data_IF_913558877578
#
_entry.id   IF_913558877578
#
_cell.length_a   1.000
_cell.length_b   1.000
_cell.length_c   1.000
_cell.angle_alpha   90.00
_cell.angle_beta   90.00
_cell.angle_gamma   90.00
#
_symmetry.space_group_name_H-M   'P 1'
#
loop_
_entity.id
_entity.type
_entity.pdbx_description
1 polymer ?
#
# COMPACT_ATOMS: atom_id res chain seq x y z
N UNK A 1 3.30 14.92 -19.86
CA UNK A 1 3.18 15.85 -18.66
C UNK A 1 2.12 15.16 -17.36
N UNK A 2 1.06 16.33 -18.18
CA UNK A 2 0.10 16.19 -16.88
C UNK A 2 -1.05 14.57 -16.84
N UNK A 3 -1.36 13.91 -17.78
CA UNK A 3 -1.70 12.63 -18.47
C UNK A 3 -1.17 11.47 -17.18
N UNK A 4 0.24 11.57 -17.17
CA UNK A 4 1.27 10.55 -16.41
C UNK A 4 1.27 11.08 -14.89
N UNK A 5 1.05 12.28 -14.59
CA UNK A 5 1.30 12.44 -13.27
C UNK A 5 -0.42 12.03 -12.89
N UNK A 6 -1.59 12.40 -13.35
CA UNK A 6 -2.77 11.81 -12.86
C UNK A 6 -2.63 9.95 -12.71
N UNK A 7 -2.03 9.35 -13.92
CA UNK A 7 -1.85 7.67 -13.93
C UNK A 7 -1.27 7.54 -12.56
N UNK A 8 0.05 8.06 -12.23
CA UNK A 8 1.03 7.61 -11.01
C UNK A 8 -0.21 8.35 -9.85
N UNK A 9 -0.55 9.35 -9.67
CA UNK A 9 -1.47 9.52 -8.37
C UNK A 9 -2.99 8.12 -8.46
N UNK A 10 -3.23 8.30 -9.32
CA UNK A 10 -4.58 7.14 -9.30
C UNK A 10 -3.81 5.35 -8.76
N UNK A 11 -2.39 5.12 -9.75
CA UNK A 11 -2.16 4.19 -9.24
C UNK A 11 -1.49 3.99 -7.56
N UNK A 12 -0.82 5.29 -7.28
CA UNK A 12 -0.63 5.37 -5.59
C UNK A 12 -1.83 5.24 -4.82
N UNK A 13 -3.17 6.05 -5.35
CA UNK A 13 -3.91 5.89 -4.27
C UNK A 13 -4.41 4.60 -4.46
N UNK A 14 -4.43 3.50 -5.30
CA UNK A 14 -5.08 2.14 -5.50
C UNK A 14 -4.53 1.50 -4.66
N UNK A 15 -2.91 1.52 -4.63
CA UNK A 15 -1.95 0.85 -4.06
C UNK A 15 -1.93 1.11 -2.36
N UNK A 16 -2.39 2.22 -2.09
CA UNK A 16 -2.75 2.53 -0.80
C UNK A 16 -4.17 1.96 -0.34
N UNK A 17 -4.84 1.92 -0.78
CA UNK A 17 -6.37 1.30 -0.82
C UNK A 17 -6.06 -0.15 -0.81
N UNK A 18 -5.61 -0.62 -1.10
CA UNK A 18 -5.45 -2.36 -1.57
C UNK A 18 -4.76 -2.71 -0.24
N UNK A 19 -3.40 -1.96 0.16
CA UNK A 19 -2.67 -2.19 1.39
C UNK A 19 -3.46 -2.01 2.65
N UNK A 20 -4.47 -0.88 2.87
CA UNK A 20 -5.28 -0.69 3.81
C UNK A 20 -6.05 -1.86 4.45
N UNK A 21 -6.22 -2.70 3.18
CA UNK A 21 -7.41 -3.89 3.24
C UNK A 21 -6.56 -5.15 3.79
N UNK A 22 -4.72 -5.15 4.32
CA UNK A 22 -4.54 -6.26 4.84
C UNK A 22 -5.35 -6.23 6.58
N UNK A 23 -5.51 -7.40 6.77
CA UNK A 23 -6.04 -7.68 8.46
C UNK A 23 -5.23 -7.58 9.46
N UNK A 24 -3.73 -8.08 9.37
CA UNK A 24 -2.71 -7.88 10.39
C UNK A 24 -2.13 -6.21 9.67
N UNK A 25 -2.09 -5.81 11.60
CA UNK A 25 -1.51 -4.36 10.99
C UNK A 25 -0.09 -4.41 11.15
N UNK A 26 0.27 -5.31 11.29
CA UNK A 26 1.87 -5.43 10.74
C UNK A 26 2.24 -5.31 9.10
N UNK A 27 1.36 -5.96 8.52
CA UNK A 27 1.18 -6.05 6.64
C UNK A 27 0.54 -4.91 6.49
N UNK A 28 -0.17 -4.20 7.21
CA UNK A 28 -1.07 -2.69 6.40
C UNK A 28 0.06 -1.80 6.97
N UNK A 29 0.47 -1.57 8.11
CA UNK A 29 1.49 -0.64 8.25
C UNK A 29 2.76 -0.59 7.55
N UNK A 30 3.21 -1.81 7.22
CA UNK A 30 4.31 -2.04 6.76
C UNK A 30 4.32 -1.51 5.18
N UNK A 31 3.38 -2.24 4.47
CA UNK A 31 3.29 -1.98 3.13
C UNK A 31 2.47 -0.42 3.00
N UNK A 32 1.87 0.35 3.68
CA UNK A 32 1.65 1.83 3.53
C UNK A 32 2.85 2.47 3.83
N UNK A 33 3.89 2.68 4.85
CA UNK A 33 5.31 3.05 4.68
C UNK A 33 6.28 2.95 3.55
N UNK A 34 5.90 1.51 3.13
CA UNK A 34 6.71 1.04 1.97
C UNK A 34 6.44 1.78 0.83
N UNK A 35 4.90 1.66 0.62
CA UNK A 35 4.46 2.77 -0.59
C UNK A 35 4.71 3.72 -0.95
N UNK A 36 4.54 4.59 0.44
CA UNK A 36 4.88 5.76 0.37
C UNK A 36 6.13 6.21 0.35
N UNK A 37 7.18 5.21 0.66
CA UNK A 37 8.54 5.84 0.89
C UNK A 37 9.07 5.80 -0.83
N UNK A 38 8.63 4.25 -1.59
CA UNK A 38 8.84 4.25 -2.83
C UNK A 38 8.31 5.54 -3.68
N UNK A 39 7.38 6.02 -3.69
CA UNK A 39 6.45 6.74 -4.47
C UNK A 39 7.41 8.19 -4.19
N UNK A 40 8.27 8.41 -3.01
CA UNK A 40 8.47 9.66 -2.69
C UNK A 40 10.19 9.54 -2.64
N UNK A 41 10.32 8.47 -3.05
CA UNK A 41 12.20 8.01 -3.85
C UNK A 41 12.36 8.73 -5.03
N UNK A 42 11.20 8.19 -5.61
CA UNK A 42 10.99 8.00 -7.28
C UNK A 42 10.19 9.46 -7.78
N UNK A 43 10.31 10.56 -6.86
CA UNK A 43 9.36 11.66 -7.23
C UNK A 43 9.74 12.89 -7.85
N UNK A 44 11.16 13.24 -8.17
CA UNK A 44 11.67 13.97 -9.09
C UNK A 44 12.58 13.01 -10.24
N UNK A 45 12.03 11.35 -10.41
CA UNK A 45 12.82 10.68 -11.92
C UNK A 45 12.23 11.57 -12.85
N UNK A 46 13.07 11.62 -13.87
CA UNK A 46 12.07 12.58 -15.22
C UNK A 46 12.82 11.22 -16.46
N UNK A 47 13.64 10.52 -16.30
CA UNK A 47 13.63 9.04 -17.26
C UNK A 47 12.19 8.66 -17.75
N UNK A 48 12.16 8.87 -18.67
CA UNK A 48 10.93 8.25 -19.25
C UNK A 48 10.68 6.87 -18.80
N UNK A 49 11.61 6.00 -19.25
CA UNK A 49 11.79 4.54 -19.49
C UNK A 49 11.77 3.75 -18.13
N UNK A 50 12.52 4.78 -17.56
CA UNK A 50 12.83 4.22 -15.86
C UNK A 50 11.11 4.13 -15.17
N UNK A 51 10.28 5.28 -15.27
CA UNK A 51 9.03 5.49 -14.76
C UNK A 51 8.35 4.42 -15.49
N UNK A 52 8.08 4.11 -16.69
CA UNK A 52 7.23 2.92 -17.19
C UNK A 52 7.97 2.00 -16.64
N UNK A 53 8.89 1.33 -16.19
CA UNK A 53 9.60 0.22 -15.30
C UNK A 53 9.10 0.36 -14.16
N UNK A 54 8.67 1.30 -13.21
CA UNK A 54 8.09 1.99 -12.08
C UNK A 54 6.95 1.48 -12.08
N UNK A 55 6.07 1.90 -12.92
CA UNK A 55 5.02 1.19 -13.14
C UNK A 55 4.36 0.39 -13.35
N UNK A 56 5.29 -0.60 -14.35
CA UNK A 56 4.91 -2.15 -14.74
C UNK A 56 5.24 -2.18 -13.24
N UNK A 57 6.46 -2.65 -12.58
CA UNK A 57 6.20 -2.97 -11.42
C UNK A 57 5.37 -2.81 -10.20
N UNK A 58 5.20 -1.52 -10.02
CA UNK A 58 3.78 -0.76 -8.97
C UNK A 58 2.28 -1.71 -9.59
N UNK A 59 2.24 -1.47 -11.01
CA UNK A 59 0.87 -2.54 -11.00
C UNK A 59 1.34 -4.15 -10.80
N UNK A 60 2.48 -4.63 -11.14
CA UNK A 60 2.26 -6.10 -10.26
C UNK A 60 1.94 -5.98 -9.05
N UNK A 61 3.31 -5.59 -8.32
CA UNK A 61 2.79 -5.34 -6.43
C UNK A 61 1.40 -5.00 -6.24
N UNK A 62 0.81 -4.38 -7.09
CA UNK A 62 -0.96 -4.39 -6.63
C UNK A 62 -1.43 -5.49 -6.60
N UNK A 63 -1.06 -6.65 -7.26
CA UNK A 63 -1.58 -7.70 -8.06
C UNK A 63 -1.14 -8.82 -6.80
N UNK A 64 0.29 -8.50 -6.40
CA UNK A 64 0.84 -9.69 -4.52
C UNK A 64 -0.22 -8.79 -3.92
N UNK A 65 -0.21 -7.94 -3.63
CA UNK A 65 -0.90 -7.02 -2.11
C UNK A 65 -2.10 -7.80 -2.18
N UNK A 66 -3.53 -7.58 -3.49
CA UNK A 66 -4.34 -8.37 -3.22
C UNK A 66 -4.72 -9.60 -3.51
N UNK A 67 -3.69 -10.50 -3.66
CA UNK A 67 -3.26 -12.37 -2.97
C UNK A 67 -2.97 -12.19 -1.69
N UNK A 68 -1.85 -11.03 -0.94
CA UNK A 68 -1.73 -11.10 0.18
C UNK A 68 -2.65 -10.81 1.13
N UNK A 69 -3.35 -10.01 0.73
CA UNK A 69 -4.60 -9.52 1.35
C UNK A 69 -5.87 -10.70 1.28
N UNK A 70 -6.22 -11.11 0.51
CA UNK A 70 -7.22 -12.18 0.31
C UNK A 70 -6.55 -13.73 1.48
N UNK A 71 -5.55 -13.70 0.99
CA UNK A 71 -4.92 -15.03 2.28
C UNK A 71 -4.69 -14.66 3.44
N UNK A 72 -4.05 -13.37 3.81
CA UNK A 72 -4.33 -13.30 5.49
C UNK A 72 -5.61 -13.03 5.86
N UNK A 73 -7.06 -13.12 4.81
CA UNK A 73 -8.18 -13.04 5.37
C UNK A 73 -9.02 -14.17 5.77
N UNK A 74 -8.70 -15.21 5.01
CA UNK A 74 -8.79 -16.73 4.69
C UNK A 74 -8.01 -16.93 6.18
N UNK A 75 -7.24 -16.88 6.10
CA UNK A 75 -6.18 -17.53 7.55
C UNK A 75 -5.94 -16.34 8.57
N UNK A 76 -6.65 -15.73 8.72
CA UNK A 76 -6.44 -14.46 9.85
C UNK A 76 -6.35 -14.89 11.43
N UNK A 77 -5.50 -14.62 11.79
CA UNK A 77 -4.64 -14.68 12.94
C UNK A 77 -5.16 -13.56 13.89
N UNK A 78 -5.27 -14.58 15.25
CA UNK A 78 -5.89 -13.88 16.66
C UNK A 78 -5.16 -11.92 16.30
N UNK A 79 -5.57 -10.94 16.96
CA UNK A 79 -5.24 -9.90 16.91
C UNK A 79 -4.15 -9.51 17.85
N UNK A 80 -2.93 -9.00 17.44
CA UNK A 80 -1.98 -8.48 18.21
C UNK A 80 -2.36 -7.70 19.73
N UNK A 81 -1.74 -7.57 20.20
CA UNK A 81 -1.84 -6.66 21.81
C UNK A 81 -1.95 -5.13 21.15
N UNK A 82 -1.09 -4.76 20.30
CA UNK A 82 -1.42 -3.48 19.89
C UNK A 82 -2.51 -3.10 19.22
N UNK A 83 -3.22 -4.00 18.63
CA UNK A 83 -3.95 -3.72 17.45
C UNK A 83 -5.92 -3.73 18.64
N UNK A 84 -5.48 -4.69 19.56
CA UNK A 84 -6.34 -4.23 20.75
C UNK A 84 -6.65 -2.82 21.52
N UNK A 85 -5.13 -2.56 22.15
CA UNK A 85 -5.35 -1.08 22.62
C UNK A 85 -5.13 -0.16 21.51
N UNK A 86 -4.79 -0.34 20.29
CA UNK A 86 -5.69 0.96 19.22
C UNK A 86 -6.77 0.63 19.33
N UNK A 87 -7.95 -0.18 19.03
CA UNK A 87 -9.20 -0.15 18.88
C UNK A 87 -9.72 0.53 20.18
N UNK A 88 -9.28 0.49 21.84
CA UNK A 88 -10.14 0.97 22.65
C UNK A 88 -9.67 2.35 22.48
N UNK A 89 -8.67 2.68 22.57
CA UNK A 89 -8.43 4.25 22.18
C UNK A 89 -9.23 5.02 21.35
N UNK A 90 -9.41 4.31 20.28
CA UNK A 90 -10.47 5.15 19.05
C UNK A 90 -12.15 4.66 19.71
N UNK A 91 -12.28 3.78 20.31
CA UNK A 91 -13.80 3.94 21.17
C UNK A 91 -13.91 4.91 22.08
N UNK A 92 -13.01 5.39 22.81
CA UNK A 92 -12.98 5.79 23.77
C UNK A 92 -12.67 7.71 23.53
N UNK A 93 -12.90 8.12 21.96
CA UNK A 93 -12.63 9.28 21.42
C UNK A 93 -14.26 9.40 20.63
#
# INVERSE_FOLDING_TARGET
>A
MAARSKQVLRLYKEMLREAEKFPSYMYRTYSLRRIKDAFREHKEESDFEKIDDLLTYAKANIEIIKRQVLIGSLYREPETVIEHHLKSNKASQ
#
